data_IF_410342710131
#
_entry.id   IF_410342710131
#
_cell.length_a   1.000
_cell.length_b   1.000
_cell.length_c   1.000
_cell.angle_alpha   90.00
_cell.angle_beta   90.00
_cell.angle_gamma   90.00
#
_symmetry.space_group_name_H-M   'P 1'
#
loop_
_entity.id
_entity.type
_entity.pdbx_description
1 polymer ?
#
# COMPACT_ATOMS: atom_id res chain seq x y z
N UNK A 1 6.59 50.66 -0.46
CA UNK A 1 6.77 49.36 -0.01
C UNK A 1 5.65 48.51 0.73
N UNK A 2 4.53 48.00 0.24
CA UNK A 2 3.42 48.39 0.75
C UNK A 2 2.97 47.08 1.55
N UNK A 3 2.81 47.60 2.76
CA UNK A 3 2.46 46.79 3.97
C UNK A 3 1.50 46.14 4.76
N UNK A 4 0.44 46.27 3.15
CA UNK A 4 -0.79 45.66 3.44
C UNK A 4 -0.86 44.21 2.82
N UNK A 5 0.19 43.51 2.06
CA UNK A 5 -0.02 42.11 1.40
C UNK A 5 0.01 41.56 3.46
N UNK A 6 0.82 41.45 4.06
CA UNK A 6 1.14 40.79 4.97
C UNK A 6 0.11 40.08 5.85
N UNK A 7 -0.96 40.77 6.10
CA UNK A 7 -2.37 41.13 7.03
C UNK A 7 -3.45 39.71 6.09
N UNK A 8 -3.21 39.48 5.19
CA UNK A 8 -4.07 38.05 4.42
C UNK A 8 -3.27 36.67 5.02
N UNK A 9 -2.30 36.64 5.41
CA UNK A 9 -2.01 35.26 5.79
C UNK A 9 -2.14 35.07 7.05
N UNK A 10 -2.77 35.73 8.01
CA UNK A 10 -3.41 35.63 9.73
C UNK A 10 -4.90 35.73 9.44
N UNK A 11 -5.46 35.31 8.28
CA UNK A 11 -6.41 35.43 8.20
C UNK A 11 -7.26 33.82 8.44
N UNK A 12 -8.04 33.39 9.40
CA UNK A 12 -8.20 31.60 9.40
C UNK A 12 -8.91 31.19 8.35
N UNK A 13 -7.85 30.70 7.97
CA UNK A 13 -8.25 30.03 6.35
C UNK A 13 -9.80 28.83 6.31
N UNK A 14 -10.53 29.46 5.89
CA UNK A 14 -12.09 28.89 6.01
C UNK A 14 -12.00 27.17 5.36
N UNK A 15 -11.99 26.40 6.98
CA UNK A 15 -11.34 25.00 6.30
C UNK A 15 -13.00 24.29 5.50
N UNK A 16 -14.07 25.06 5.44
CA UNK A 16 -15.27 24.11 5.65
C UNK A 16 -15.16 23.16 4.22
N UNK A 17 -14.70 23.39 3.15
CA UNK A 17 -14.94 22.57 2.01
C UNK A 17 -13.89 21.82 1.75
N UNK A 18 -12.38 21.08 3.02
CA UNK A 18 -11.67 20.66 2.85
C UNK A 18 -12.13 19.25 3.37
N UNK A 19 -12.17 18.17 2.23
CA UNK A 19 -12.99 17.20 2.54
C UNK A 19 -12.07 16.21 3.80
N UNK A 20 -12.65 15.42 4.65
CA UNK A 20 -12.68 14.73 5.54
C UNK A 20 -11.70 13.62 5.24
N UNK A 21 -11.12 13.12 4.03
CA UNK A 21 -10.00 12.31 3.52
C UNK A 21 -9.51 13.36 2.57
N UNK A 22 -8.17 13.18 2.69
CA UNK A 22 -7.26 14.29 1.36
C UNK A 22 -6.76 13.47 0.26
N UNK A 23 -7.22 13.32 -0.69
CA UNK A 23 -6.64 12.98 -2.12
C UNK A 23 -5.59 13.72 -2.27
N UNK A 24 -4.37 13.39 -1.81
CA UNK A 24 -3.07 14.11 -2.67
C UNK A 24 -2.71 14.23 -3.74
N UNK A 25 -3.43 13.59 -4.73
CA UNK A 25 -3.51 13.49 -6.18
C UNK A 25 -4.60 14.75 -6.73
N UNK A 26 -5.02 15.64 -6.05
CA UNK A 26 -6.55 16.06 -6.24
C UNK A 26 -5.74 17.81 -6.71
N UNK A 27 -6.38 18.71 -6.91
CA UNK A 27 -6.35 19.98 -7.02
C UNK A 27 -7.20 20.32 -5.76
N UNK A 28 -5.95 21.52 -5.04
CA UNK A 28 -6.85 21.51 -3.76
C UNK A 28 -7.17 22.65 -4.12
N UNK A 29 -8.27 23.36 -2.78
CA UNK A 29 -8.73 24.63 -2.93
C UNK A 29 -7.82 25.68 -2.15
N UNK A 30 -7.97 26.98 -2.86
CA UNK A 30 -7.16 28.25 -2.07
C UNK A 30 -6.03 28.39 -2.64
N UNK A 31 -5.26 28.16 -3.42
CA UNK A 31 -4.09 28.26 -4.09
C UNK A 31 -2.94 27.62 -3.52
N UNK A 32 -3.40 26.15 -2.86
CA UNK A 32 -2.56 25.26 -2.18
C UNK A 32 -1.94 24.38 -3.07
N UNK A 33 -0.11 24.50 -3.18
CA UNK A 33 0.03 23.05 -3.89
C UNK A 33 0.62 22.31 -2.94
N UNK A 34 0.33 21.10 -3.01
CA UNK A 34 0.59 19.86 -1.95
C UNK A 34 1.57 19.20 -3.01
N UNK A 35 3.34 18.65 -3.00
CA UNK A 35 3.68 17.45 -3.66
C UNK A 35 2.42 16.52 -3.95
N UNK A 36 2.42 16.69 -5.54
CA UNK A 36 2.21 15.11 -5.60
C UNK A 36 2.29 14.05 -5.34
N UNK A 37 1.58 12.90 -5.23
CA UNK A 37 2.45 11.36 -4.66
C UNK A 37 2.30 10.06 -5.93
N UNK A 38 3.01 9.90 -6.70
CA UNK A 38 2.64 8.99 -7.66
C UNK A 38 3.27 7.44 -7.26
N UNK A 39 3.48 7.04 -5.93
CA UNK A 39 3.40 5.90 -5.53
C UNK A 39 1.81 5.06 -5.25
N UNK A 40 1.78 4.07 -5.62
CA UNK A 40 0.44 3.31 -5.58
C UNK A 40 0.85 2.39 -3.84
N UNK A 41 1.97 1.62 -4.60
CA UNK A 41 2.37 0.71 -3.21
C UNK A 41 3.79 0.35 -2.96
N UNK A 42 4.07 0.23 -1.89
CA UNK A 42 5.56 -0.48 -1.59
C UNK A 42 5.60 -1.92 -0.42
N UNK A 43 6.69 -2.06 -1.45
CA UNK A 43 6.93 -3.96 -0.92
C UNK A 43 8.32 -3.51 0.30
N UNK A 44 8.36 -4.25 1.19
CA UNK A 44 9.49 -4.06 1.99
C UNK A 44 9.97 -5.88 1.79
N UNK A 45 11.12 -5.60 1.77
CA UNK A 45 11.50 -7.49 1.92
C UNK A 45 12.24 -7.40 3.21
N UNK A 46 11.64 -8.21 4.00
CA UNK A 46 11.88 -8.89 5.08
C UNK A 46 12.65 -10.14 5.38
N UNK A 47 13.04 -10.96 3.91
CA UNK A 47 14.09 -12.20 3.55
C UNK A 47 15.26 -11.56 4.78
N UNK A 48 16.09 -10.65 4.91
CA UNK A 48 17.37 -10.49 5.79
C UNK A 48 16.57 -10.26 7.07
N UNK A 49 16.12 -9.84 7.66
CA UNK A 49 15.49 -9.16 8.75
C UNK A 49 15.32 -10.32 9.75
N UNK A 50 16.38 -10.96 10.78
CA UNK A 50 16.25 -11.88 11.30
C UNK A 50 15.33 -11.43 12.93
N UNK A 51 15.58 -10.14 13.07
CA UNK A 51 14.61 -9.90 14.62
C UNK A 51 14.64 -8.69 14.02
N UNK A 52 13.21 -8.13 15.06
CA UNK A 52 12.51 -6.97 15.79
C UNK A 52 12.65 -6.47 17.12
N UNK A 53 13.54 -5.62 17.81
CA UNK A 53 12.88 -5.20 19.08
C UNK A 53 11.59 -4.63 19.27
N UNK A 54 11.39 -4.04 20.47
CA UNK A 54 9.94 -3.46 20.60
C UNK A 54 10.12 -1.92 20.34
N UNK A 55 11.15 -1.17 20.33
CA UNK A 55 11.26 -0.46 19.48
C UNK A 55 11.19 0.17 18.41
N UNK A 56 11.77 -0.80 17.50
CA UNK A 56 11.52 -0.78 16.04
C UNK A 56 10.33 -1.46 15.59
N UNK A 57 9.70 -2.25 16.43
CA UNK A 57 8.41 -2.38 16.21
C UNK A 57 7.27 -1.72 15.84
N UNK A 58 7.46 -0.80 16.87
CA UNK A 58 6.35 0.47 17.09
C UNK A 58 6.78 1.26 16.10
N UNK A 59 8.25 1.48 15.85
CA UNK A 59 8.67 2.79 14.35
C UNK A 59 7.83 2.25 13.58
N UNK A 60 7.94 0.52 12.48
CA UNK A 60 7.34 0.30 12.37
C UNK A 60 6.53 0.64 12.06
N UNK A 61 5.54 0.69 12.69
CA UNK A 61 4.16 0.76 13.15
C UNK A 61 3.28 1.75 12.43
N UNK A 62 4.31 2.48 13.34
CA UNK A 62 3.43 3.98 12.80
C UNK A 62 4.25 4.57 11.69
N UNK A 63 5.35 3.93 10.34
CA UNK A 63 5.86 4.07 9.58
C UNK A 63 4.52 3.78 8.80
N UNK A 64 4.41 2.24 9.06
CA UNK A 64 3.07 1.75 7.78
C UNK A 64 1.61 2.25 7.85
N UNK A 65 1.45 3.05 9.48
CA UNK A 65 0.03 3.86 9.54
C UNK A 65 0.65 4.82 8.70
N UNK A 66 1.72 5.80 8.64
CA UNK A 66 1.64 7.13 7.88
C UNK A 66 1.76 7.01 6.62
N UNK A 67 2.40 5.55 5.97
CA UNK A 67 1.60 4.98 4.09
C UNK A 67 0.36 5.09 3.90
N UNK A 68 -0.27 4.28 5.25
CA UNK A 68 -1.67 4.34 4.70
C UNK A 68 -2.58 5.93 4.98
N UNK A 69 -2.25 6.65 6.06
CA UNK A 69 -2.42 8.26 5.84
C UNK A 69 -2.93 8.63 4.41
N UNK A 70 -1.45 8.80 3.81
CA UNK A 70 -1.32 9.21 2.48
C UNK A 70 -1.98 8.26 1.20
N UNK A 71 -2.44 7.26 1.65
CA UNK A 71 -3.23 6.14 0.63
C UNK A 71 -1.98 5.39 -0.17
N UNK A 72 -1.16 5.42 0.49
CA UNK A 72 0.00 4.69 -0.26
C UNK A 72 -0.08 2.68 0.79
N UNK A 73 -0.81 1.59 -0.30
CA UNK A 73 -0.41 0.53 0.39
C UNK A 73 1.21 0.07 0.64
N UNK A 74 1.47 -0.68 2.02
CA UNK A 74 2.44 -1.07 2.20
C UNK A 74 2.39 -2.48 2.62
N UNK A 75 3.42 -3.72 1.92
CA UNK A 75 3.10 -4.97 1.99
C UNK A 75 4.79 -5.53 2.50
N UNK A 76 4.68 -6.66 3.24
CA UNK A 76 5.95 -7.22 3.64
C UNK A 76 5.92 -8.32 2.72
N UNK A 77 7.51 -8.64 2.78
CA UNK A 77 7.65 -10.11 2.10
C UNK A 77 8.81 -10.74 2.84
N UNK A 78 9.12 -11.76 2.47
CA UNK A 78 9.96 -12.89 2.99
C UNK A 78 10.42 -12.82 4.36
N UNK A 79 8.81 -12.39 5.43
CA UNK A 79 9.24 -12.86 6.95
C UNK A 79 8.32 -14.38 6.91
N UNK A 80 8.77 -15.20 7.95
CA UNK A 80 8.25 -16.43 8.16
C UNK A 80 7.32 -16.47 9.45
N UNK A 81 6.93 -17.58 9.38
CA UNK A 81 5.48 -17.43 10.69
C UNK A 81 5.84 -17.46 12.06
N UNK A 82 7.22 -17.89 12.37
CA UNK A 82 7.50 -17.48 13.71
C UNK A 82 7.60 -15.98 13.97
N UNK A 83 8.08 -15.37 13.12
CA UNK A 83 8.55 -14.06 13.22
C UNK A 83 6.77 -13.42 12.82
N UNK A 84 5.91 -13.49 12.51
CA UNK A 84 4.64 -13.18 12.52
C UNK A 84 4.04 -13.30 13.76
N UNK A 85 3.98 -14.32 14.48
CA UNK A 85 3.52 -14.80 15.57
C UNK A 85 4.21 -13.37 16.87
N UNK A 86 5.56 -13.45 16.62
CA UNK A 86 6.15 -12.67 17.55
C UNK A 86 5.58 -11.15 17.67
N UNK A 87 5.19 -10.41 16.08
CA UNK A 87 4.68 -9.07 15.94
C UNK A 87 2.99 -9.15 16.37
N UNK A 88 2.35 -10.38 16.48
CA UNK A 88 1.11 -10.62 17.17
C UNK A 88 0.94 -10.12 18.70
N UNK A 89 2.05 -11.50 18.77
CA UNK A 89 1.99 -11.25 20.55
C UNK A 89 2.65 -9.89 21.00
N UNK A 90 3.32 -9.06 20.38
CA UNK A 90 3.53 -7.40 20.12
C UNK A 90 2.58 -6.72 20.03
N UNK A 91 1.53 -6.54 19.63
CA UNK A 91 0.46 -6.22 19.70
C UNK A 91 0.35 -5.00 18.38
N UNK A 92 1.14 -5.82 17.56
CA UNK A 92 2.00 -5.32 16.04
C UNK A 92 0.69 -4.39 15.10
N UNK A 93 -0.22 -5.50 14.92
CA UNK A 93 -1.51 -5.69 14.49
C UNK A 93 -2.77 -5.31 15.27
N UNK A 94 -3.63 -4.49 14.63
CA UNK A 94 -4.90 -3.50 15.00
C UNK A 94 -5.61 -3.19 14.09
N UNK A 95 -6.63 -2.54 14.12
CA UNK A 95 -8.17 -2.13 12.97
C UNK A 95 -7.26 -1.20 11.73
N UNK A 96 -5.95 -0.67 11.20
CA UNK A 96 -5.34 0.14 10.63
C UNK A 96 -3.86 -0.85 9.88
N UNK A 97 -3.22 -1.53 10.83
CA UNK A 97 -1.86 -2.57 10.53
C UNK A 97 -2.65 -3.89 10.37
N UNK A 98 -3.18 -4.74 9.01
CA UNK A 98 -3.24 -5.95 9.22
C UNK A 98 -2.43 -7.19 8.89
N UNK A 99 -2.35 -8.33 9.48
CA UNK A 99 -1.85 -9.18 9.04
C UNK A 99 -1.63 -9.58 7.17
N UNK A 100 -2.88 -9.43 6.74
CA UNK A 100 -3.07 -9.33 5.34
C UNK A 100 -1.74 -8.91 4.62
N UNK A 101 -0.87 -7.84 5.15
CA UNK A 101 -0.09 -7.22 4.47
C UNK A 101 1.19 -7.99 4.03
N UNK A 102 1.00 -9.15 5.00
CA UNK A 102 2.38 -10.13 4.73
C UNK A 102 2.06 -11.39 3.28
N UNK A 103 3.34 -11.49 2.79
CA UNK A 103 3.37 -12.28 1.74
C UNK A 103 4.15 -12.98 1.76
N UNK A 104 4.50 -14.44 1.23
CA UNK A 104 5.61 -15.08 1.35
C UNK A 104 6.74 -14.73 0.30
N UNK A 105 6.31 -14.29 -1.20
CA UNK A 105 6.97 -13.69 -1.74
C UNK A 105 6.95 -12.22 -2.45
N UNK A 106 7.63 -12.13 -3.26
CA UNK A 106 7.81 -10.69 -3.83
C UNK A 106 6.59 -10.75 -5.06
N UNK A 107 6.57 -11.87 -5.92
CA UNK A 107 5.72 -11.98 -6.81
C UNK A 107 4.10 -11.79 -6.54
N UNK A 108 3.96 -12.55 -5.01
CA UNK A 108 2.63 -12.76 -4.52
C UNK A 108 1.78 -11.57 -4.27
N UNK A 109 2.89 -10.73 -3.38
CA UNK A 109 2.01 -9.29 -3.01
C UNK A 109 2.49 -7.95 -4.62
N UNK A 110 3.37 -8.75 -5.47
CA UNK A 110 3.05 -7.86 -6.71
C UNK A 110 1.33 -8.26 -7.41
N UNK A 111 1.27 -9.54 -7.38
CA UNK A 111 0.28 -10.02 -8.35
C UNK A 111 -1.23 -9.82 -7.46
N UNK A 112 -0.96 -9.74 -6.06
CA UNK A 112 -1.97 -8.87 -5.12
C UNK A 112 -2.68 -7.36 -5.35
N UNK A 113 -1.40 -7.02 -5.89
CA UNK A 113 -1.55 -5.57 -5.60
C UNK A 113 -1.87 -5.28 -7.50
N UNK A 114 -2.04 -5.93 -8.10
CA UNK A 114 -2.34 -5.78 -9.48
C UNK A 114 -4.06 -6.00 -9.32
N UNK A 115 -4.27 -7.46 -9.17
CA UNK A 115 -5.96 -7.67 -8.59
C UNK A 115 -6.29 -6.78 -7.88
N UNK A 116 -6.19 -6.24 -7.28
CA UNK A 116 -6.64 -5.25 -6.39
C UNK A 116 -6.68 -4.15 -7.20
N UNK A 117 -6.09 -3.60 -7.88
CA UNK A 117 -6.18 -2.30 -8.48
C UNK A 117 -7.09 -2.98 -9.23
N UNK A 118 -7.14 -3.55 -10.27
CA UNK A 118 -8.29 -3.66 -11.52
C UNK A 118 -9.69 -3.95 -10.76
N UNK A 119 -10.03 -4.50 -9.66
CA UNK A 119 -10.75 -4.46 -9.00
C UNK A 119 -11.37 -2.76 -8.20
N UNK A 120 -10.34 -2.23 -8.21
CA UNK A 120 -10.75 -0.99 -7.82
C UNK A 120 -11.33 -0.02 -9.11
N UNK A 121 -10.12 -0.64 -10.39
CA UNK A 121 -10.90 0.08 -11.42
C UNK A 121 -12.54 0.13 -11.84
N UNK A 122 -12.91 -1.75 -11.76
CA UNK A 122 -14.04 -2.36 -11.99
C UNK A 122 -15.49 -1.65 -11.14
N UNK A 123 -14.78 -1.08 -10.11
CA UNK A 123 -15.89 -0.24 -9.10
C UNK A 123 -16.26 1.14 -9.53
N UNK A 124 -15.20 1.54 -10.30
CA UNK A 124 -15.55 3.22 -10.94
C UNK A 124 -15.97 3.20 -12.11
N UNK A 125 -16.06 2.14 -12.51
CA UNK A 125 -16.62 2.55 -14.04
C UNK A 125 -18.05 2.23 -13.70
N UNK A 126 -19.18 3.08 -13.66
CA UNK A 126 -20.75 2.39 -14.66
C UNK A 126 -20.86 2.53 -15.93
N UNK A 127 -20.57 0.91 -16.70
CA UNK A 127 -20.39 0.80 -18.11
C UNK A 127 -19.90 1.68 -18.95
N UNK A 128 -19.04 0.87 -19.71
CA UNK A 128 -18.84 -0.04 -21.27
C UNK A 128 -18.02 -0.40 -21.25
N UNK A 129 -18.40 -1.50 -22.22
CA UNK A 129 -16.77 -2.46 -22.36
C UNK A 129 -15.46 -2.03 -22.77
N UNK A 130 -14.36 -3.07 -22.78
CA UNK A 130 -13.36 -3.36 -24.08
C UNK A 130 -13.02 -4.05 -22.77
N UNK A 131 -13.50 -5.35 -23.14
CA UNK A 131 -12.59 -6.82 -22.43
C UNK A 131 -10.97 -6.54 -23.61
N UNK A 132 -10.38 -6.63 -22.73
CA UNK A 132 -8.86 -7.37 -23.14
C UNK A 132 -8.24 -8.39 -22.64
N UNK A 133 -8.90 -9.50 -23.09
CA UNK A 133 -8.70 -11.30 -23.05
C UNK A 133 -7.16 -11.22 -23.26
N UNK A 134 -6.00 -11.57 -21.65
CA UNK A 134 -4.77 -12.07 -21.61
C UNK A 134 -5.08 -13.22 -21.65
N UNK A 135 -5.24 -14.46 -22.41
CA UNK A 135 -5.13 -15.75 -22.21
C UNK A 135 -3.45 -16.24 -21.39
N UNK A 136 -3.76 -16.30 -19.81
CA UNK A 136 -2.62 -17.29 -19.34
C UNK A 136 -3.24 -18.84 -19.36
N UNK A 137 -2.50 -19.29 -20.81
CA UNK A 137 -2.65 -20.62 -21.03
C UNK A 137 -1.12 -21.40 -19.90
N UNK A 138 -1.87 -21.97 -18.79
CA UNK A 138 -0.77 -22.85 -17.81
C UNK A 138 -0.24 -23.87 -18.63
N UNK A 139 0.71 -24.30 -19.22
CA UNK A 139 0.97 -25.45 -19.89
C UNK A 139 0.93 -26.24 -18.84
N UNK A 140 0.67 -27.43 -18.16
CA UNK A 140 0.65 -28.20 -17.84
C UNK A 140 1.12 -29.56 -18.14
N UNK A 141 2.19 -29.44 -19.22
CA UNK A 141 2.25 -31.11 -19.67
C UNK A 141 3.60 -31.38 -18.51
N UNK A 142 3.03 -31.71 -17.30
CA UNK A 142 3.99 -32.41 -16.47
C UNK A 142 3.82 -33.91 -15.88
N UNK A 143 3.54 -34.75 -17.28
CA UNK A 143 3.46 -36.15 -16.97
C UNK A 143 4.87 -36.53 -16.32
N UNK A 144 4.09 -37.39 -15.63
CA UNK A 144 5.07 -38.03 -14.40
C UNK A 144 6.30 -38.95 -14.66
N UNK A 145 7.61 -38.52 -14.92
CA UNK A 145 8.69 -39.35 -15.22
C UNK A 145 9.29 -39.97 -14.29
N UNK A 146 9.03 -41.29 -14.54
CA UNK A 146 9.65 -42.58 -13.42
C UNK A 146 11.08 -42.55 -13.53
N UNK A 147 11.60 -42.28 -12.51
CA UNK A 147 12.90 -42.79 -12.28
C UNK A 147 13.02 -43.96 -12.36
N UNK A 148 13.65 -44.52 -13.49
CA UNK A 148 14.38 -45.84 -13.82
C UNK A 148 15.69 -45.84 -12.97
N UNK A 149 16.22 -46.79 -11.45
CA UNK A 149 17.18 -46.40 -10.97
C UNK A 149 18.04 -47.75 -11.92
N UNK A 150 19.38 -47.26 -12.51
CA UNK A 150 20.49 -47.62 -12.96
C UNK A 150 21.84 -48.16 -11.72
#
# INVERSE_FOLDING_TARGET
MDNNEIEELDQPINTTDLPFQIDWNTDFPLNISVPKISLHSLILDFSAVSFLDISSMRGLKTILQEFIRINIDVYIVGSDDDFIEKLAQCEFFDDEVKDSIFFLTIHDAVLHIWMKKDYNASKFTPSQEKERKFDFTINTNGGLRNRECQ
#
